data_IF_899912200807
#
_entry.id   IF_899912200807
#
_cell.length_a   1.000
_cell.length_b   1.000
_cell.length_c   1.000
_cell.angle_alpha   90.00
_cell.angle_beta   90.00
_cell.angle_gamma   90.00
#
_symmetry.space_group_name_H-M   'P 1'
#
loop_
_entity.id
_entity.type
_entity.pdbx_description
1 polymer ?
#
# COMPACT_ATOMS: atom_id res chain seq x y z
N UNK A 1 23.79 -13.90 6.18
CA UNK A 1 22.51 -13.35 6.73
C UNK A 1 21.70 -14.44 7.19
N UNK A 2 20.81 -13.97 8.43
CA UNK A 2 19.85 -14.58 9.02
C UNK A 2 18.62 -14.32 8.56
N UNK A 3 17.82 -15.92 8.42
CA UNK A 3 16.48 -15.55 8.42
C UNK A 3 15.69 -15.60 9.67
N UNK A 4 14.15 -15.66 9.87
CA UNK A 4 13.42 -15.23 8.57
C UNK A 4 13.99 -13.39 8.22
N UNK A 5 14.09 -13.20 7.28
CA UNK A 5 14.72 -11.93 6.14
C UNK A 5 13.57 -11.66 5.19
N UNK A 6 12.83 -10.74 4.59
CA UNK A 6 12.68 -10.30 3.46
C UNK A 6 13.80 -9.24 2.52
N UNK A 7 13.72 -10.08 0.97
CA UNK A 7 15.19 -9.70 0.55
C UNK A 7 14.28 -8.79 -0.45
N UNK A 8 14.85 -7.70 -0.97
CA UNK A 8 14.08 -6.29 -1.55
C UNK A 8 15.22 -6.13 -2.80
N UNK A 9 14.59 -5.95 -4.16
CA UNK A 9 14.82 -5.16 -5.43
C UNK A 9 14.59 -4.20 -5.40
N UNK A 10 15.20 -2.96 -4.55
CA UNK A 10 14.84 -1.67 -5.11
C UNK A 10 15.08 -0.97 -6.57
N UNK A 11 15.59 -1.69 -7.20
CA UNK A 11 16.19 -1.53 -8.79
C UNK A 11 14.50 -1.79 -9.34
N UNK A 12 14.01 -3.19 -9.39
CA UNK A 12 12.79 -3.39 -9.46
C UNK A 12 11.69 -2.58 -9.16
N UNK A 13 11.25 -2.25 -8.26
CA UNK A 13 10.39 -1.22 -7.47
C UNK A 13 10.70 0.15 -8.62
N UNK A 14 11.90 0.71 -8.40
CA UNK A 14 12.52 1.66 -9.20
C UNK A 14 11.79 1.53 -10.84
N UNK A 15 11.51 0.69 -11.30
CA UNK A 15 11.05 0.51 -12.38
C UNK A 15 10.05 0.45 -12.81
N UNK A 16 9.17 -0.65 -11.50
CA UNK A 16 7.75 -0.58 -11.53
C UNK A 16 7.21 0.67 -11.46
N UNK A 17 7.39 1.37 -10.40
CA UNK A 17 7.16 2.73 -10.08
C UNK A 17 7.54 3.86 -11.47
N UNK A 18 8.66 3.73 -12.23
CA UNK A 18 8.68 4.74 -13.59
C UNK A 18 7.87 4.17 -14.74
N UNK A 19 7.62 2.85 -14.79
CA UNK A 19 6.69 2.53 -15.78
C UNK A 19 5.10 2.50 -15.36
N UNK A 20 4.41 2.61 -14.02
CA UNK A 20 3.09 3.62 -14.00
C UNK A 20 3.67 5.19 -14.12
N UNK A 21 4.53 6.03 -13.73
CA UNK A 21 4.81 7.49 -13.54
C UNK A 21 4.30 7.87 -14.99
N UNK A 22 4.76 6.84 -15.97
CA UNK A 22 5.31 7.33 -17.89
C UNK A 22 3.84 7.12 -17.74
N UNK A 23 3.11 5.71 -17.49
CA UNK A 23 1.89 5.23 -18.51
C UNK A 23 1.05 6.41 -18.23
N UNK A 24 0.76 6.85 -16.95
CA UNK A 24 -0.11 7.61 -15.99
C UNK A 24 0.06 9.13 -16.54
N UNK A 25 1.39 9.17 -16.44
CA UNK A 25 1.82 10.92 -17.31
C UNK A 25 1.00 11.24 -18.43
N UNK A 26 0.95 10.35 -19.41
CA UNK A 26 0.87 10.65 -20.85
C UNK A 26 -0.97 11.01 -20.41
N UNK A 27 -1.80 10.41 -19.44
CA UNK A 27 -2.54 11.03 -19.15
C UNK A 27 -3.24 11.94 -18.16
N UNK A 28 -2.23 12.68 -17.98
CA UNK A 28 -2.00 14.32 -16.74
C UNK A 28 -2.35 13.48 -15.66
N UNK A 29 -2.09 12.03 -15.26
CA UNK A 29 -2.40 11.51 -13.78
C UNK A 29 -1.02 11.32 -13.11
N UNK A 30 -0.62 11.97 -11.85
CA UNK A 30 0.42 11.82 -11.06
C UNK A 30 -0.40 10.52 -10.33
N UNK A 31 1.66 9.98 -9.81
CA UNK A 31 1.05 9.06 -8.91
C UNK A 31 1.77 9.28 -7.49
N UNK A 32 1.27 9.11 -6.20
CA UNK A 32 1.87 9.51 -5.04
C UNK A 32 1.82 8.07 -4.67
N UNK A 33 3.36 7.83 -4.02
CA UNK A 33 3.86 6.52 -3.79
C UNK A 33 3.76 5.72 -2.25
N UNK A 34 2.72 4.94 -2.02
CA UNK A 34 2.52 4.69 -0.99
C UNK A 34 3.23 3.41 -0.33
N UNK A 35 3.71 4.19 1.25
CA UNK A 35 4.69 2.97 1.62
C UNK A 35 4.27 1.93 2.60
N UNK A 36 2.83 2.32 2.74
CA UNK A 36 2.39 1.27 4.23
C UNK A 36 2.97 -0.07 4.35
N UNK A 37 2.77 -0.58 3.04
CA UNK A 37 3.45 -2.43 3.24
C UNK A 37 4.27 -2.56 3.79
N UNK A 38 5.44 -1.27 3.49
CA UNK A 38 7.09 -1.52 3.65
C UNK A 38 7.06 -0.66 5.14
N UNK A 39 6.14 -0.73 5.86
CA UNK A 39 6.48 0.24 6.99
C UNK A 39 7.32 2.05 6.99
N UNK A 40 6.78 2.60 6.00
CA UNK A 40 7.69 3.62 5.46
C UNK A 40 9.32 3.47 5.44
N UNK A 41 9.53 2.01 5.19
CA UNK A 41 10.87 1.76 4.97
C UNK A 41 11.93 2.83 3.86
N UNK A 42 12.82 3.85 4.39
CA UNK A 42 13.23 4.68 3.47
C UNK A 42 13.91 4.35 2.05
N UNK A 43 14.50 3.44 2.17
CA UNK A 43 15.25 2.54 1.05
C UNK A 43 14.14 2.61 -0.54
N UNK A 44 13.17 1.98 0.36
CA UNK A 44 12.10 1.59 -0.72
C UNK A 44 11.08 2.91 -1.42
N UNK A 45 10.96 3.93 -0.45
CA UNK A 45 10.57 5.17 -0.37
C UNK A 45 11.15 5.81 -1.23
N UNK A 46 12.33 6.18 -1.08
CA UNK A 46 13.44 6.50 -2.30
C UNK A 46 13.80 5.33 -3.25
N UNK A 47 13.45 4.84 -3.51
CA UNK A 47 13.43 3.68 -5.03
C UNK A 47 11.91 4.21 -6.00
N UNK A 48 11.20 4.37 -5.00
CA UNK A 48 9.57 5.05 -5.51
C UNK A 48 10.16 6.57 -6.21
N UNK A 49 10.74 7.36 -5.02
CA UNK A 49 10.79 8.92 -5.97
C UNK A 49 11.73 8.46 -7.02
N UNK A 50 12.77 7.78 -7.02
CA UNK A 50 13.60 7.75 -7.70
C UNK A 50 12.61 7.53 -9.52
N UNK A 51 11.60 6.59 -9.17
CA UNK A 51 10.81 5.96 -9.77
C UNK A 51 9.64 7.10 -10.73
N UNK A 52 9.70 8.64 -9.66
CA UNK A 52 9.57 9.89 -10.30
C UNK A 52 8.18 9.70 -9.79
N UNK A 53 7.38 9.10 -8.62
CA UNK A 53 6.37 9.61 -7.92
C UNK A 53 6.28 10.91 -7.84
N UNK A 54 5.42 11.69 -7.24
CA UNK A 54 5.55 13.08 -7.35
C UNK A 54 5.41 13.35 -5.92
N UNK A 55 5.41 12.25 -5.10
CA UNK A 55 5.30 12.75 -3.28
C UNK A 55 4.71 10.93 -2.71
N UNK A 56 4.87 11.27 -1.40
CA UNK A 56 4.94 9.93 -1.06
C UNK A 56 3.32 9.64 -0.11
N UNK A 57 2.85 8.68 0.47
CA UNK A 57 1.60 8.12 1.15
C UNK A 57 1.83 6.89 1.96
N UNK A 58 1.45 7.37 3.72
CA UNK A 58 1.44 6.20 4.82
C UNK A 58 0.26 6.36 5.41
N UNK A 59 -0.11 5.14 5.79
CA UNK A 59 -0.98 5.33 7.33
C UNK A 59 -0.60 5.37 8.53
N UNK A 60 0.49 5.77 8.87
CA UNK A 60 0.67 5.73 10.01
C UNK A 60 1.55 6.64 10.68
N UNK A 61 1.62 7.98 11.24
CA UNK A 61 2.30 8.31 11.62
C UNK A 61 4.10 8.20 11.79
N UNK A 62 4.32 7.00 12.53
CA UNK A 62 5.48 6.63 12.85
C UNK A 62 6.38 6.25 11.98
N UNK A 63 6.08 5.88 10.29
CA UNK A 63 6.21 5.36 8.98
C UNK A 63 6.66 6.75 8.70
N UNK A 64 5.63 7.85 8.28
CA UNK A 64 6.11 9.41 8.07
C UNK A 64 7.57 9.65 8.95
N UNK A 65 7.55 9.63 9.74
CA UNK A 65 8.51 10.13 10.96
C UNK A 65 9.47 8.79 10.53
N UNK A 66 10.24 7.98 10.64
CA UNK A 66 10.78 7.31 10.05
C UNK A 66 11.58 7.34 8.46
N UNK A 67 10.70 7.87 8.21
CA UNK A 67 11.01 8.18 6.46
C UNK A 67 11.64 10.23 6.47
N UNK A 68 10.99 11.15 7.24
CA UNK A 68 11.48 12.45 7.89
C UNK A 68 13.06 11.94 8.74
N UNK A 69 13.16 11.44 9.04
CA UNK A 69 14.52 11.22 10.10
C UNK A 69 15.53 10.62 8.63
N UNK A 70 15.21 10.01 8.01
CA UNK A 70 16.04 9.11 6.82
C UNK A 70 16.39 10.33 6.09
N UNK A 71 16.30 11.83 6.29
CA UNK A 71 16.28 12.85 5.08
C UNK A 71 15.32 12.38 3.99
N UNK A 72 14.02 12.54 3.79
CA UNK A 72 13.22 11.94 2.81
C UNK A 72 12.57 13.56 3.22
N UNK A 73 12.60 14.80 2.32
CA UNK A 73 11.76 15.66 2.32
C UNK A 73 10.59 16.21 0.85
N UNK A 74 10.44 15.07 0.19
CA UNK A 74 9.38 15.44 -0.89
C UNK A 74 8.07 15.59 0.38
N UNK A 75 6.81 16.17 -0.59
CA UNK A 75 5.74 15.79 0.35
C UNK A 75 4.92 14.52 0.51
N UNK A 76 4.88 13.99 1.93
CA UNK A 76 4.29 12.85 2.45
C UNK A 76 2.41 13.24 2.84
N UNK A 77 1.90 12.15 2.22
CA UNK A 77 0.48 12.78 3.33
C UNK A 77 0.39 11.62 4.05
N UNK A 78 -0.69 11.88 4.83
CA UNK A 78 -1.15 10.86 5.65
C UNK A 78 -2.59 10.63 5.29
N UNK A 79 -2.90 9.57 4.83
CA UNK A 79 -4.00 8.61 4.09
C UNK A 79 -4.76 7.66 5.19
N UNK A 80 -4.93 7.87 6.47
CA UNK A 80 -5.87 7.45 7.62
C UNK A 80 -5.73 8.40 8.35
N UNK A 81 -7.21 8.69 8.83
CA UNK A 81 -7.43 9.89 9.62
C UNK A 81 -6.64 9.11 10.90
N UNK A 82 -5.93 10.66 11.35
CA UNK A 82 -5.23 10.35 12.50
C UNK A 82 -5.63 10.35 13.91
N UNK A 83 -5.13 9.68 14.72
CA UNK A 83 -5.62 9.28 16.25
C UNK A 83 -5.38 10.97 16.57
N UNK A 84 -6.34 10.92 17.97
CA UNK A 84 -6.28 12.24 18.90
C UNK A 84 -5.04 12.85 19.19
N UNK A 85 -4.05 11.46 19.52
CA UNK A 85 -2.84 12.09 20.10
C UNK A 85 -1.73 12.00 18.93
N UNK A 86 -2.00 12.21 17.93
CA UNK A 86 -1.27 11.70 17.02
C UNK A 86 -0.73 13.06 16.11
N UNK A 87 -2.16 14.04 16.58
CA UNK A 87 -2.40 15.76 15.74
C UNK A 87 -1.13 16.31 15.53
N UNK A 88 -0.49 16.57 16.86
CA UNK A 88 0.84 17.60 16.98
C UNK A 88 1.79 17.30 15.62
N UNK A 89 2.10 15.72 15.71
CA UNK A 89 3.05 15.19 15.03
C UNK A 89 2.26 14.91 13.45
N UNK A 90 1.28 14.88 13.20
CA UNK A 90 1.01 15.08 11.43
C UNK A 90 0.98 16.52 10.97
N UNK A 91 0.82 17.26 12.05
CA UNK A 91 1.61 19.21 11.56
C UNK A 91 2.60 19.04 11.12
N UNK A 92 3.73 18.33 11.89
CA UNK A 92 5.14 18.46 12.10
C UNK A 92 5.65 18.32 10.71
N UNK A 93 5.05 16.50 10.12
CA UNK A 93 5.64 15.73 9.24
C UNK A 93 5.15 15.82 8.14
N UNK A 94 3.99 15.64 7.98
CA UNK A 94 2.95 15.49 6.86
C UNK A 94 2.71 16.95 5.87
N UNK A 95 2.54 16.76 5.08
CA UNK A 95 2.04 17.87 4.00
C UNK A 95 0.58 18.20 3.84
N UNK A 96 0.07 17.02 3.47
CA UNK A 96 -1.28 16.38 3.66
C UNK A 96 -1.96 15.59 4.38
N UNK A 97 -3.28 15.45 4.58
CA UNK A 97 -4.14 14.52 5.04
C UNK A 97 -5.44 14.28 4.93
N UNK A 98 -5.98 12.74 4.21
CA UNK A 98 -6.88 12.79 3.82
C UNK A 98 -7.94 12.18 5.21
N UNK A 99 -9.57 12.96 5.21
CA UNK A 99 -10.17 12.88 5.93
C UNK A 99 -11.94 13.35 5.56
N UNK A 100 -12.77 12.31 6.58
CA UNK A 100 -14.15 12.42 6.23
C UNK A 100 -14.57 12.72 7.29
N UNK A 101 -13.83 12.85 8.59
CA UNK A 101 -14.80 13.31 9.80
C UNK A 101 -14.41 14.92 10.61
N UNK A 102 -15.52 15.75 10.64
CA UNK A 102 -14.98 17.05 10.80
C UNK A 102 -14.85 17.03 12.10
N UNK A 103 -15.12 16.18 13.09
CA UNK A 103 -14.34 16.18 14.86
C UNK A 103 -12.53 16.18 14.25
N UNK A 104 -11.97 15.23 13.28
CA UNK A 104 -10.56 15.41 13.16
C UNK A 104 -10.05 16.94 12.35
N UNK A 105 -10.78 16.62 11.49
CA UNK A 105 -9.98 18.03 10.47
C UNK A 105 -10.25 19.32 11.88
N UNK A 106 -10.98 19.20 12.71
CA UNK A 106 -11.22 20.62 13.59
C UNK A 106 -9.79 20.53 14.77
N UNK A 107 -9.75 18.90 15.02
CA UNK A 107 -8.57 18.82 16.01
C UNK A 107 -7.59 19.32 14.96
N UNK A 108 -7.06 19.00 14.09
CA UNK A 108 -5.61 18.88 12.72
C UNK A 108 -6.11 20.57 12.90
N UNK A 109 -6.90 21.33 12.28
CA UNK A 109 -6.76 22.63 12.71
C UNK A 109 -6.63 23.41 13.87
N UNK A 110 -7.04 22.93 15.62
CA UNK A 110 -6.43 23.65 16.57
C UNK A 110 -4.95 23.03 16.40
N UNK A 111 -4.24 21.96 16.19
CA UNK A 111 -3.27 21.70 16.24
C UNK A 111 -2.46 22.78 15.61
N UNK A 112 -2.74 22.88 14.55
CA UNK A 112 -2.15 23.51 13.47
C UNK A 112 -1.77 24.90 13.65
N UNK A 113 -2.90 25.22 14.22
CA UNK A 113 -2.70 27.15 14.59
C UNK A 113 -1.83 26.82 15.86
N UNK A 114 -1.86 26.10 16.63
CA UNK A 114 -0.60 26.16 18.14
C UNK A 114 0.42 26.30 17.44
N UNK A 115 0.60 25.30 16.26
CA UNK A 115 1.73 25.37 15.79
C UNK A 115 2.53 26.61 14.62
N UNK A 116 1.36 27.39 14.11
CA UNK A 116 1.82 28.46 13.30
C UNK A 116 2.02 28.10 11.92
N UNK A 117 0.78 26.84 11.88
CA UNK A 117 0.64 26.06 10.18
C UNK A 117 -0.61 26.10 9.84
N UNK A 118 -0.45 25.65 8.77
CA UNK A 118 -2.15 25.15 7.97
C UNK A 118 -2.05 24.38 7.68
N UNK A 119 -2.62 23.16 7.72
CA UNK A 119 -2.74 21.91 7.39
C UNK A 119 -3.87 21.72 6.48
N UNK A 120 -3.04 21.43 4.99
CA UNK A 120 -3.42 20.66 3.85
C UNK A 120 -4.54 19.36 4.08
N UNK A 121 -5.74 19.17 4.10
CA UNK A 121 -6.78 18.35 3.90
C UNK A 121 -7.24 18.37 2.43
N UNK A 122 -7.43 16.94 1.69
CA UNK A 122 -8.21 16.30 0.92
C UNK A 122 -9.34 15.46 1.46
N UNK A 123 -10.51 15.54 0.71
CA UNK A 123 -11.55 15.27 1.51
C UNK A 123 -11.85 13.52 0.89
N UNK A 124 -12.38 12.61 1.79
CA UNK A 124 -12.78 11.70 1.22
C UNK A 124 -13.96 11.24 0.89
N UNK A 125 -14.42 11.09 -0.33
CA UNK A 125 -15.61 10.51 -0.44
C UNK A 125 -16.13 9.34 -0.66
N UNK A 126 -17.18 9.07 -0.22
CA UNK A 126 -17.83 7.51 -0.17
C UNK A 126 -18.47 7.18 -1.09
N UNK A 127 -17.85 6.48 -2.16
CA UNK A 127 -17.96 5.95 -3.46
C UNK A 127 -18.30 4.36 -3.48
N UNK A 128 -18.80 3.74 -2.50
CA UNK A 128 -19.32 2.11 -2.50
C UNK A 128 -18.21 1.59 -2.19
N UNK A 129 -17.44 1.75 -1.31
CA UNK A 129 -16.19 1.25 -0.31
C UNK A 129 -16.57 0.55 0.83
N UNK A 130 -17.51 1.35 1.50
CA UNK A 130 -18.37 1.59 2.80
C UNK A 130 -17.06 1.44 4.09
N UNK A 131 -16.36 2.28 3.54
CA UNK A 131 -14.85 2.18 4.85
C UNK A 131 -14.68 3.58 5.36
N UNK A 132 -14.67 4.48 4.41
CA UNK A 132 -14.26 6.10 4.71
C UNK A 132 -14.75 6.82 4.12
N UNK A 133 -15.36 7.67 4.36
CA UNK A 133 -15.27 8.93 3.23
C UNK A 133 -16.81 9.90 3.32
N UNK A 134 -17.45 11.14 3.34
CA UNK A 134 -18.29 11.80 3.08
C UNK A 134 -19.15 11.24 1.97
N UNK A 135 -20.59 11.31 2.58
CA UNK A 135 -21.49 11.03 1.26
C UNK A 135 -21.75 11.73 0.09
N UNK A 136 -21.85 12.02 -1.23
CA UNK A 136 -21.72 12.28 -2.04
C UNK A 136 -22.85 13.69 -2.07
N UNK A 137 -23.91 13.55 -1.44
CA UNK A 137 -24.60 14.19 -1.07
C UNK A 137 -25.09 15.29 0.12
N UNK A 138 -24.09 15.05 0.83
CA UNK A 138 -23.13 16.24 2.32
C UNK A 138 -21.84 16.56 1.54
N UNK A 139 -21.67 16.41 0.44
CA UNK A 139 -20.20 16.93 0.29
C UNK A 139 -20.01 18.52 -0.06
N UNK A 140 -20.78 18.72 -0.58
CA UNK A 140 -20.93 20.62 -0.50
C UNK A 140 -21.00 21.11 1.27
N UNK A 141 -21.52 20.72 1.89
CA UNK A 141 -21.96 21.29 3.32
C UNK A 141 -20.98 21.15 3.94
N UNK A 142 -20.19 19.69 3.78
CA UNK A 142 -18.96 19.22 4.75
C UNK A 142 -18.14 19.83 4.17
N UNK A 143 -17.30 20.48 2.90
CA UNK A 143 -16.64 21.01 2.32
C UNK A 143 -16.30 22.74 2.69
N UNK A 144 -17.30 23.27 2.55
CA UNK A 144 -17.99 24.74 2.96
C UNK A 144 -17.09 25.03 4.76
N UNK A 145 -17.49 23.78 5.65
CA UNK A 145 -17.10 24.26 6.49
C UNK A 145 -15.77 23.55 6.82
N UNK A 146 -15.47 23.08 6.24
CA UNK A 146 -13.91 22.46 6.12
C UNK A 146 -12.95 24.58 5.83
N UNK A 147 -14.06 24.84 4.99
CA UNK A 147 -13.10 25.81 4.38
C UNK A 147 -13.28 27.48 5.00
N UNK A 148 -13.98 26.87 6.21
CA UNK A 148 -14.36 27.75 7.54
C UNK A 148 -13.69 27.50 8.56
N UNK A 149 -12.96 26.36 8.63
CA UNK A 149 -12.42 25.67 10.02
C UNK A 149 -11.17 26.45 10.08
N UNK A 150 -10.51 27.09 10.75
CA UNK A 150 -9.07 27.85 10.93
C UNK A 150 -8.36 26.91 11.23
N UNK A 151 -6.90 27.04 10.34
CA UNK A 151 -5.58 25.84 10.49
C UNK A 151 -5.59 25.14 9.58
N UNK A 152 -6.55 25.18 8.55
CA UNK A 152 -6.59 23.70 7.16
C UNK A 152 -7.24 24.48 6.09
N UNK A 153 -6.61 24.07 5.28
CA UNK A 153 -6.98 24.29 3.74
C UNK A 153 -7.68 23.32 3.09
N UNK A 154 -8.54 23.24 2.57
CA UNK A 154 -8.97 22.12 1.30
C UNK A 154 -8.09 21.88 0.32
N UNK A 155 -7.62 20.86 -0.12
CA UNK A 155 -7.09 21.40 -1.15
C UNK A 155 -7.48 20.19 -2.57
N UNK A 156 -8.14 18.96 -2.16
CA UNK A 156 -8.93 18.28 -3.09
C UNK A 156 -9.88 17.46 -2.69
N UNK A 157 -10.61 16.45 -2.83
CA UNK A 157 -10.95 15.35 -2.98
C UNK A 157 -10.69 14.30 -3.43
N UNK A 158 -11.03 13.17 -2.87
CA UNK A 158 -10.16 11.42 -3.10
C UNK A 158 -11.73 10.71 -3.16
N UNK A 159 -11.26 8.91 -3.96
CA UNK A 159 -12.42 8.49 -3.25
C UNK A 159 -11.05 6.98 -2.87
N UNK A 160 -11.77 6.03 -2.72
CA UNK A 160 -11.04 5.04 -2.43
C UNK A 160 -11.52 3.73 -2.93
N UNK A 161 -11.50 2.24 -3.38
CA UNK A 161 -12.08 1.24 -3.81
C UNK A 161 -11.53 0.21 -4.00
N UNK A 162 -12.06 -0.76 -3.96
CA UNK A 162 -11.06 -2.31 -3.68
C UNK A 162 -10.74 -2.56 -2.46
N UNK A 163 -11.20 -2.10 -1.30
CA UNK A 163 -10.25 -2.24 -0.01
C UNK A 163 -11.78 -3.27 0.69
N UNK A 164 -12.75 -2.59 0.77
CA UNK A 164 -13.88 -3.44 1.56
C UNK A 164 -14.77 -3.56 0.47
N UNK A 165 -15.51 -2.81 -0.27
CA UNK A 165 -16.56 -2.52 -1.64
C UNK A 165 -15.60 -3.90 -2.42
N UNK A 166 -16.07 -4.82 -3.21
CA UNK A 166 -15.87 -5.71 -4.69
C UNK A 166 -16.01 -4.71 -5.19
N UNK A 167 -16.04 -3.64 -5.68
CA UNK A 167 -16.19 -2.32 -6.68
C UNK A 167 -14.80 -2.49 -6.94
N UNK A 168 -14.75 -2.55 -8.48
CA UNK A 168 -13.80 -2.86 -9.44
C UNK A 168 -14.66 -1.33 -10.30
N UNK A 169 -13.12 -0.48 -10.09
CA UNK A 169 -13.56 1.31 -10.77
C UNK A 169 -13.78 1.05 -12.04
N UNK A 170 -15.00 2.17 -12.26
CA UNK A 170 -15.06 2.09 -13.42
C UNK A 170 -15.09 3.68 -14.00
N UNK A 171 -15.13 3.63 -15.20
CA UNK A 171 -15.25 5.25 -16.33
C UNK A 171 -16.16 5.77 -15.48
N UNK A 172 -17.36 5.56 -15.02
CA UNK A 172 -18.56 6.12 -14.70
C UNK A 172 -18.55 6.46 -12.89
N UNK A 173 -17.86 6.10 -12.41
CA UNK A 173 -16.89 6.54 -11.29
C UNK A 173 -16.44 7.33 -11.16
N UNK A 174 -15.43 7.30 -12.09
CA UNK A 174 -14.49 8.34 -12.00
C UNK A 174 -14.87 9.51 -12.46
N UNK A 175 -15.98 9.71 -13.59
CA UNK A 175 -16.82 10.70 -14.41
C UNK A 175 -17.76 11.43 -13.06
N UNK A 176 -18.06 10.58 -11.90
CA UNK A 176 -19.03 10.78 -10.54
C UNK A 176 -18.05 11.34 -10.03
N UNK A 177 -16.87 11.24 -9.76
CA UNK A 177 -15.85 11.49 -8.35
C UNK A 177 -15.44 13.46 -9.10
N UNK A 178 -15.32 12.95 -10.96
CA UNK A 178 -15.15 14.19 -11.67
C UNK A 178 -15.80 15.56 -11.32
N UNK A 179 -17.67 15.26 -11.27
CA UNK A 179 -18.50 16.29 -11.62
C UNK A 179 -18.36 16.25 -9.81
N UNK A 180 -18.09 15.85 -9.09
CA UNK A 180 -18.27 16.11 -7.42
C UNK A 180 -17.17 16.70 -6.73
N UNK A 181 -15.72 17.03 -8.24
CA UNK A 181 -14.90 17.76 -7.48
C UNK A 181 -15.38 19.28 -8.13
N UNK A 182 -16.01 19.45 -9.44
CA UNK A 182 -16.27 20.87 -9.86
C UNK A 182 -17.62 21.32 -9.27
N UNK A 183 -18.31 20.83 -8.59
CA UNK A 183 -19.03 21.10 -7.27
C UNK A 183 -18.71 21.24 -6.18
N UNK A 184 -17.91 21.34 -5.17
CA UNK A 184 -17.23 21.11 -4.24
C UNK A 184 -16.27 22.82 -4.65
N UNK A 185 -16.24 22.82 -6.06
CA UNK A 185 -14.76 23.30 -6.84
C UNK A 185 -16.14 25.15 -7.01
N UNK A 186 -17.58 24.92 -7.15
CA UNK A 186 -18.11 25.90 -7.47
C UNK A 186 -18.82 26.49 -6.41
N UNK A 187 -19.04 25.57 -5.52
CA UNK A 187 -20.16 26.23 -3.62
C UNK A 187 -18.27 26.60 -3.04
N UNK A 188 -17.43 26.15 -3.50
CA UNK A 188 -16.67 26.91 -2.25
C UNK A 188 -14.79 27.97 -3.03
N UNK A 189 -15.12 27.60 -3.92
CA UNK A 189 -13.75 28.59 -4.84
C UNK A 189 -12.85 27.28 -5.37
N UNK A 190 -12.10 27.85 -6.56
CA UNK A 190 -11.23 27.36 -7.47
C UNK A 190 -9.91 27.07 -6.67
N UNK A 191 -9.73 26.17 -5.39
CA UNK A 191 -8.76 25.26 -4.81
C UNK A 191 -8.38 23.72 -5.24
N UNK A 192 -9.51 23.39 -5.83
CA UNK A 192 -9.85 21.82 -5.68
C UNK A 192 -8.32 21.54 -6.58
N UNK A 193 -7.05 21.19 -6.49
CA UNK A 193 -6.06 20.98 -7.00
C UNK A 193 -5.76 19.72 -7.20
N UNK A 194 -6.28 19.03 -6.07
CA UNK A 194 -6.03 16.99 -6.01
C UNK A 194 -7.53 16.46 -5.84
N UNK A 195 -7.70 15.80 -7.45
CA UNK A 195 -8.46 15.16 -7.41
C UNK A 195 -8.02 13.56 -7.83
N UNK A 196 -8.23 12.42 -6.75
CA UNK A 196 -7.18 11.46 -6.48
C UNK A 196 -8.54 10.35 -6.47
N UNK A 197 -8.26 10.02 -7.76
CA UNK A 197 -9.24 8.78 -7.89
C UNK A 197 -9.56 7.15 -7.40
N UNK A 198 -8.16 6.89 -6.38
CA UNK A 198 -8.21 5.87 -6.05
C UNK A 198 -6.38 5.33 -5.95
N UNK A 199 -6.47 3.57 -5.43
CA UNK A 199 -5.26 2.60 -5.27
C UNK A 199 -5.44 2.42 -6.65
N UNK A 200 -4.34 1.48 -6.33
CA UNK A 200 -3.54 0.69 -7.61
C UNK A 200 -5.23 -0.74 -8.11
N UNK A 201 -6.17 -0.89 -7.24
CA UNK A 201 -7.56 -1.18 -7.96
C UNK A 201 -8.01 -0.25 -9.13
N UNK A 202 -7.60 0.84 -9.53
CA UNK A 202 -7.74 1.62 -10.28
C UNK A 202 -7.25 1.55 -11.41
N UNK A 203 -6.31 0.54 -11.94
CA UNK A 203 -5.34 0.53 -12.78
C UNK A 203 -6.15 0.16 -13.77
N UNK A 204 -6.54 -0.43 -13.85
CA UNK A 204 -7.27 -1.40 -15.17
C UNK A 204 -8.02 0.20 -15.74
N UNK A 205 -8.96 1.09 -15.09
CA UNK A 205 -9.24 1.88 -15.98
C UNK A 205 -8.58 3.35 -15.84
N UNK A 206 -7.19 3.11 -14.92
CA UNK A 206 -6.56 4.32 -15.25
C UNK A 206 -5.19 3.83 -16.56
N UNK A 207 -4.97 2.65 -17.08
CA UNK A 207 -4.47 2.61 -18.01
C UNK A 207 -5.05 2.38 -19.84
N UNK A 208 -6.10 1.89 -19.34
CA UNK A 208 -7.22 1.91 -20.85
C UNK A 208 -7.03 4.13 -21.43
N UNK A 209 -8.18 3.72 -22.77
CA UNK A 209 -7.80 5.16 -23.48
C UNK A 209 -8.56 5.84 -23.09
N UNK A 210 -9.61 6.42 -22.28
CA UNK A 210 -10.75 6.51 -22.05
C UNK A 210 -10.64 7.85 -21.41
N UNK A 211 -11.70 8.82 -21.79
CA UNK A 211 -11.08 10.53 -20.49
C UNK A 211 -11.13 10.24 -19.23
N UNK A 212 -10.19 11.09 -18.76
CA UNK A 212 -9.56 11.20 -17.05
C UNK A 212 -10.57 12.47 -16.81
N UNK A 213 -11.19 12.78 -16.87
CA UNK A 213 -12.06 13.78 -16.24
C UNK A 213 -11.35 14.82 -15.65
N UNK A 214 -11.75 14.68 -13.83
CA UNK A 214 -10.28 15.82 -12.99
C UNK A 214 -9.40 15.11 -13.03
N UNK A 215 -9.79 13.95 -12.76
CA UNK A 215 -8.58 12.68 -12.25
C UNK A 215 -7.09 12.88 -11.95
N UNK A 216 -6.65 13.53 -11.10
CA UNK A 216 -5.39 13.98 -11.88
C UNK A 216 -4.36 13.32 -11.24
N UNK A 217 -4.45 12.32 -9.96
CA UNK A 217 -3.52 11.43 -9.19
C UNK A 217 -4.17 10.09 -8.71
N UNK A 218 -3.25 9.52 -9.05
CA UNK A 218 -3.51 7.77 -8.09
C UNK A 218 -2.67 7.72 -7.16
N UNK A 219 -3.02 7.25 -5.76
CA UNK A 219 -2.03 6.07 -4.72
C UNK A 219 -1.55 5.32 -4.79
N UNK A 220 -0.78 4.99 -5.13
CA UNK A 220 -0.18 3.60 -5.99
C UNK A 220 0.84 2.39 -5.03
N UNK A 221 0.66 1.48 -4.09
CA UNK A 221 1.00 0.88 -3.68
C UNK A 221 1.67 -0.06 -3.77
N UNK A 222 0.19 -1.09 -3.76
CA UNK A 222 0.45 -2.69 -4.17
C UNK A 222 1.25 -3.15 -5.64
N UNK A 223 0.65 -2.02 -6.26
CA UNK A 223 1.13 -2.58 -8.01
C UNK A 223 2.75 -1.83 -8.27
N UNK A 224 3.26 -0.91 -7.39
CA UNK A 224 4.29 -0.51 -7.17
C UNK A 224 5.18 -1.60 -6.45
N UNK A 225 4.88 -1.84 -5.79
CA UNK A 225 5.79 -3.12 -4.58
C UNK A 225 5.91 -4.54 -5.51
N UNK A 226 4.49 -5.25 -5.84
CA UNK A 226 4.22 -6.68 -5.65
C UNK A 226 4.48 -6.49 -7.73
N UNK A 227 3.67 -5.53 -8.40
CA UNK A 227 3.73 -5.80 -10.04
C UNK A 227 2.45 -6.41 -10.24
N UNK A 228 1.21 -6.61 -9.50
CA UNK A 228 0.30 -7.37 -9.76
C UNK A 228 -1.01 -6.22 -9.55
N UNK A 229 -2.09 -5.95 -10.24
CA UNK A 229 -3.50 -6.01 -10.39
C UNK A 229 -4.25 -6.44 -8.85
N UNK A 230 -4.40 -5.46 -8.02
CA UNK A 230 -4.88 -6.05 -6.82
C UNK A 230 -6.64 -6.66 -6.99
N UNK A 231 -7.07 -6.25 -8.29
CA UNK A 231 -8.82 -6.55 -8.52
C UNK A 231 -8.43 -7.73 -9.20
N UNK A 232 -7.66 -8.15 -9.94
CA UNK A 232 -7.60 -9.75 -10.69
C UNK A 232 -6.61 -10.59 -10.02
N UNK A 233 -5.51 -10.21 -9.49
CA UNK A 233 -4.87 -10.88 -8.87
C UNK A 233 -3.62 -10.86 -9.41
N UNK A 234 -3.55 -10.79 -11.06
CA UNK A 234 -2.78 -10.96 -12.08
C UNK A 234 -1.76 -9.70 -12.49
N UNK A 235 -0.61 -10.18 -13.02
CA UNK A 235 0.62 -9.37 -13.36
C UNK A 235 0.27 -8.19 -14.10
N UNK A 236 0.72 -6.86 -13.65
CA UNK A 236 0.27 -5.75 -15.28
C UNK A 236 1.42 -6.14 -16.05
N UNK A 237 0.86 -5.95 -16.95
CA UNK A 237 2.78 -6.43 -18.01
C UNK A 237 3.60 -5.06 -18.04
N UNK A 238 4.64 -5.53 -18.05
CA UNK A 238 6.07 -4.73 -17.95
C UNK A 238 6.49 -4.56 -16.28
N UNK A 239 5.54 -5.04 -15.62
CA UNK A 239 6.08 -4.54 -14.05
C UNK A 239 6.67 -6.19 -13.59
N UNK A 240 7.79 -5.88 -12.64
CA UNK A 240 8.20 -7.04 -11.95
C UNK A 240 7.59 -7.43 -10.73
N UNK A 241 7.15 -8.77 -10.62
CA UNK A 241 6.39 -9.52 -9.44
C UNK A 241 7.03 -10.10 -8.38
N UNK A 242 8.61 -9.79 -8.80
CA UNK A 242 9.69 -10.47 -7.93
C UNK A 242 10.65 -9.81 -7.03
N UNK A 243 10.29 -8.54 -6.71
CA UNK A 243 10.95 -7.40 -6.18
C UNK A 243 11.42 -7.74 -4.76
N UNK A 244 10.49 -8.81 -4.34
CA UNK A 244 10.09 -8.89 -2.92
C UNK A 244 10.48 -10.21 -2.45
N UNK A 245 11.01 -11.17 -1.77
CA UNK A 245 11.01 -12.71 -1.73
C UNK A 245 11.27 -13.08 -0.10
N UNK A 246 10.43 -13.82 0.45
CA UNK A 246 10.74 -14.33 2.13
C UNK A 246 11.97 -15.32 2.18
N UNK A 247 12.89 -15.48 3.41
CA UNK A 247 13.89 -16.53 3.39
C UNK A 247 13.08 -16.70 4.36
N UNK A 248 13.45 -18.57 4.37
CA UNK A 248 13.24 -18.48 6.25
C UNK A 248 14.10 -20.39 5.98
N UNK A 249 14.05 -20.29 7.01
CA UNK A 249 15.21 -22.01 7.52
C UNK A 249 14.14 -22.82 7.64
N UNK A 250 14.70 -24.21 6.65
CA UNK A 250 14.45 -25.08 7.06
C UNK A 250 15.06 -25.40 8.42
N UNK A 251 13.92 -26.26 9.61
CA UNK A 251 14.31 -26.66 10.82
C UNK A 251 13.89 -27.93 11.21
N UNK A 252 12.85 -28.47 9.87
CA UNK A 252 12.67 -29.82 10.60
C UNK A 252 12.70 -30.46 9.14
N UNK A 253 12.76 -32.13 8.64
CA UNK A 253 12.63 -32.32 7.05
C UNK A 253 12.40 -33.99 8.40
N UNK A 254 11.10 -34.84 8.03
CA UNK A 254 10.46 -35.60 8.36
C UNK A 254 9.59 -36.07 7.04
N UNK A 255 9.57 -37.95 6.88
CA UNK A 255 8.78 -38.60 6.70
C UNK A 255 7.23 -38.44 7.56
N UNK A 256 6.30 -38.18 7.31
CA UNK A 256 5.11 -38.37 7.49
C UNK A 256 3.50 -39.01 6.64
N UNK A 257 3.28 -39.42 7.49
CA UNK A 257 1.73 -39.82 7.20
C UNK A 257 0.62 -39.09 6.97
N UNK A 258 0.69 -38.80 5.19
CA UNK A 258 -0.69 -38.05 4.65
C UNK A 258 -2.42 -38.84 5.70
N UNK A 259 -2.78 -37.71 6.03
CA UNK A 259 -4.30 -38.35 6.72
C UNK A 259 -5.04 -38.58 5.29
N UNK A 260 -4.77 -38.39 4.58
CA UNK A 260 -5.89 -38.80 3.18
C UNK A 260 -5.37 -39.89 2.19
N UNK A 261 -4.17 -40.73 2.57
CA UNK A 261 -3.99 -42.01 1.47
C UNK A 261 -4.05 -42.95 2.24
N UNK A 262 -4.37 -43.66 1.41
CA UNK A 262 -4.53 -44.99 2.23
C UNK A 262 -2.70 -46.14 1.83
N UNK A 263 -2.25 -46.82 2.46
CA UNK A 263 -1.46 -47.83 2.52
C UNK A 263 -0.03 -47.63 2.44
N UNK A 264 0.34 -46.68 1.45
CA UNK A 264 1.98 -46.79 1.53
C UNK A 264 1.97 -45.00 1.77
N UNK A 265 1.17 -44.40 2.17
CA UNK A 265 1.26 -41.91 1.88
C UNK A 265 2.27 -42.03 2.48
N UNK A 266 3.56 -41.95 3.16
CA UNK A 266 4.28 -41.48 3.49
C UNK A 266 5.00 -40.26 2.68
N UNK A 267 4.92 -38.87 2.97
CA UNK A 267 5.31 -37.98 2.33
C UNK A 267 6.58 -36.96 3.20
N UNK A 268 7.80 -36.52 2.46
CA UNK A 268 8.59 -35.86 3.38
C UNK A 268 7.94 -34.20 3.54
N UNK A 269 7.69 -33.72 4.91
CA UNK A 269 7.17 -32.54 5.46
C UNK A 269 8.24 -31.93 6.37
N UNK A 270 8.79 -30.61 5.22
CA UNK A 270 9.75 -29.84 5.81
C UNK A 270 8.76 -28.91 7.16
N UNK A 271 9.49 -28.34 8.35
CA UNK A 271 9.35 -26.98 8.70
C UNK A 271 10.20 -25.85 8.73
N UNK A 272 9.24 -24.81 8.12
CA UNK A 272 10.30 -23.43 8.15
C UNK A 272 9.87 -22.59 9.63
N UNK A 273 10.90 -22.22 9.98
CA UNK A 273 11.07 -21.10 11.07
C UNK A 273 10.18 -19.99 10.69
N UNK A 274 9.30 -19.88 9.84
CA UNK A 274 8.11 -18.54 10.10
C UNK A 274 6.57 -19.51 10.35
N UNK A 275 6.03 -18.39 10.72
CA UNK A 275 4.84 -18.82 10.92
C UNK A 275 3.94 -17.32 11.22
N UNK A 276 2.34 -17.53 11.75
CA UNK A 276 1.71 -16.57 11.57
C UNK A 276 2.07 -15.26 12.02
N UNK A 277 2.52 -15.24 12.83
CA UNK A 277 3.43 -13.91 13.55
C UNK A 277 4.25 -13.53 13.05
N UNK A 278 5.50 -14.13 12.11
CA UNK A 278 6.13 -13.27 11.06
C UNK A 278 5.45 -12.63 9.76
N UNK A 279 4.07 -13.59 9.22
CA UNK A 279 3.68 -13.28 8.20
C UNK A 279 2.09 -13.77 7.99
N UNK A 280 0.98 -13.67 6.82
CA UNK A 280 0.49 -14.24 6.41
C UNK A 280 0.73 -15.65 5.33
N UNK A 281 0.88 -16.79 6.24
CA UNK A 281 1.56 -18.07 5.53
C UNK A 281 0.32 -18.64 4.61
N UNK A 282 -0.79 -18.18 4.54
CA UNK A 282 -1.87 -18.65 3.30
C UNK A 282 -1.17 -17.32 2.06
N UNK A 283 -0.86 -16.56 2.06
CA UNK A 283 -0.14 -15.68 0.93
C UNK A 283 1.02 -15.74 0.67
N UNK A 284 1.72 -16.84 1.18
CA UNK A 284 3.07 -17.27 0.40
C UNK A 284 3.33 -18.38 -0.66
N UNK A 285 3.49 -17.91 -1.52
CA UNK A 285 4.42 -18.25 -2.45
C UNK A 285 5.26 -19.39 -3.09
N UNK A 286 4.94 -20.34 -2.60
CA UNK A 286 6.24 -21.58 -3.14
C UNK A 286 6.59 -21.62 -4.36
N UNK A 287 8.11 -22.35 -4.20
CA UNK A 287 8.65 -22.78 -5.47
C UNK A 287 8.16 -23.87 -5.83
N UNK A 288 8.38 -24.15 -7.17
CA UNK A 288 7.64 -24.77 -7.85
C UNK A 288 8.23 -26.43 -7.45
N UNK A 289 7.13 -27.56 -7.36
CA UNK A 289 6.92 -28.71 -6.64
C UNK A 289 6.73 -28.97 -4.85
N UNK A 290 6.91 -27.12 -4.18
CA UNK A 290 6.69 -27.36 -3.21
C UNK A 290 5.45 -27.01 -2.45
N UNK A 291 4.33 -27.54 -1.84
CA UNK A 291 2.79 -27.01 -1.83
C UNK A 291 2.45 -27.31 -0.19
N UNK A 292 2.28 -25.88 0.30
CA UNK A 292 1.69 -25.67 1.49
C UNK A 292 0.65 -26.45 1.90
N UNK A 293 0.81 -26.71 3.16
CA UNK A 293 0.00 -27.56 4.48
C UNK A 293 -0.98 -26.94 5.18
N UNK A 294 -0.20 -26.27 5.84
CA UNK A 294 -0.39 -25.04 7.13
C UNK A 294 0.76 -24.71 7.75
N UNK A 295 0.33 -23.78 8.72
CA UNK A 295 0.83 -23.18 9.26
C UNK A 295 0.27 -22.76 11.38
N UNK A 296 1.21 -22.86 12.10
CA UNK A 296 0.83 -22.58 13.35
C UNK A 296 2.01 -21.13 13.90
N UNK A 297 1.80 -20.54 15.05
CA UNK A 297 2.30 -19.50 15.40
C UNK A 297 3.63 -18.86 14.75
N UNK A 298 4.11 -19.78 15.19
CA UNK A 298 6.37 -19.61 14.34
C UNK A 298 6.48 -20.86 13.80
N UNK A 299 5.25 -21.91 12.72
CA UNK A 299 5.78 -22.70 12.19
C UNK A 299 4.65 -23.09 10.58
N UNK A 300 5.69 -22.64 9.81
CA UNK A 300 4.86 -23.34 8.47
C UNK A 300 5.35 -24.63 7.81
N UNK A 301 4.11 -25.61 7.45
CA UNK A 301 4.90 -26.90 7.03
C UNK A 301 3.96 -26.29 5.75
N UNK A 302 5.42 -27.21 4.99
CA UNK A 302 5.15 -28.11 3.85
C UNK A 302 5.75 -29.15 2.65
N UNK A 303 5.16 -29.61 2.11
CA UNK A 303 5.00 -30.88 1.40
C UNK A 303 6.12 -30.57 0.44
N UNK A 304 7.45 -31.18 0.31
CA UNK A 304 8.39 -30.79 -0.26
C UNK A 304 8.87 -32.74 -0.62
N UNK A 305 7.87 -33.23 -1.41
CA UNK A 305 7.82 -34.94 -2.33
C UNK A 305 8.66 -34.28 -3.34
N UNK A 306 8.38 -33.12 -3.80
CA UNK A 306 9.31 -32.64 -5.39
C UNK A 306 10.50 -32.51 -4.84
N UNK A 307 11.03 -32.10 -3.81
CA UNK A 307 12.98 -31.79 -3.62
C UNK A 307 12.72 -32.12 -1.76
N UNK A 308 14.21 -32.49 -1.69
CA UNK A 308 15.07 -32.85 -0.50
C UNK A 308 15.18 -31.12 0.58
N UNK A 309 15.09 -30.74 1.11
CA UNK A 309 15.04 -29.50 1.58
C UNK A 309 15.77 -30.08 3.33
N UNK A 310 16.98 -29.92 2.67
CA UNK A 310 17.95 -30.33 4.20
C UNK A 310 18.02 -29.29 5.17
N UNK A 311 17.64 -29.34 6.54
CA UNK A 311 17.76 -28.92 7.97
C UNK A 311 18.99 -27.52 7.60
N UNK A 312 18.25 -26.70 7.75
CA UNK A 312 19.66 -25.10 8.12
C UNK A 312 19.81 -25.00 6.76
N UNK A 313 19.06 -25.16 5.53
CA UNK A 313 18.67 -24.82 4.13
C UNK A 313 17.55 -23.40 4.09
N UNK A 314 17.94 -22.60 3.07
CA UNK A 314 16.95 -21.63 3.32
C UNK A 314 16.21 -21.80 2.09
N UNK A 315 14.50 -21.47 2.58
CA UNK A 315 13.79 -21.73 1.68
C UNK A 315 13.58 -20.38 0.88
N UNK A 316 13.51 -19.68 -0.44
CA UNK A 316 12.86 -18.52 -1.12
C UNK A 316 11.72 -18.51 -1.35
N UNK A 317 10.88 -17.80 -0.98
CA UNK A 317 9.11 -18.17 -0.73
C UNK A 317 8.83 -15.98 -1.63
N UNK A 318 7.80 -16.71 -2.17
CA UNK A 318 7.07 -15.01 -3.10
C UNK A 318 5.88 -14.65 -2.14
N UNK A 319 5.68 -13.32 -1.55
CA UNK A 319 4.90 -12.86 -0.93
C UNK A 319 3.75 -11.83 -1.35
N UNK A 320 2.29 -12.65 -1.32
CA UNK A 320 0.89 -11.96 -1.27
C UNK A 320 1.63 -10.37 -0.44
N UNK A 321 0.55 -9.32 -0.87
CA UNK A 321 0.06 -8.24 -0.49
C UNK A 321 0.23 -8.16 1.31
N UNK A 322 -0.29 -9.18 2.04
CA UNK A 322 -0.57 -9.40 3.21
C UNK A 322 0.32 -10.10 4.00
N UNK A 323 1.01 -10.82 3.16
CA UNK A 323 2.66 -12.00 3.77
C UNK A 323 3.88 -10.40 3.54
N UNK A 324 3.57 -9.98 2.74
CA UNK A 324 4.50 -8.85 2.43
C UNK A 324 4.28 -8.04 3.83
N UNK A 325 2.81 -7.17 3.71
CA UNK A 325 2.93 -6.43 5.09
C UNK A 325 3.16 -6.87 6.47
N UNK A 326 2.85 -8.02 6.13
CA UNK A 326 2.76 -8.85 8.11
C UNK A 326 4.50 -9.12 7.97
N UNK A 327 5.03 -9.50 7.24
CA UNK A 327 6.25 -9.76 7.09
C UNK A 327 7.34 -8.27 7.32
N UNK A 328 6.91 -7.71 6.91
CA UNK A 328 7.62 -6.44 6.68
C UNK A 328 7.21 -5.57 8.46
N UNK A 329 6.42 -5.69 8.77
CA UNK A 329 6.10 -5.15 10.50
C UNK A 329 6.75 -6.09 10.97
N UNK A 330 6.81 -7.30 10.88
CA UNK A 330 7.48 -8.64 12.15
C UNK A 330 8.43 -7.89 12.87
N UNK A 331 8.58 -7.98 14.05
CA UNK A 331 10.33 -7.35 14.75
C UNK A 331 11.30 -8.23 14.38
N UNK A 332 11.11 -9.61 14.16
CA UNK A 332 12.22 -10.48 14.31
C UNK A 332 12.20 -10.99 11.93
N UNK A 333 11.63 -9.96 11.84
CA UNK A 333 11.61 -10.70 10.25
C UNK A 333 12.90 -9.08 9.55
N UNK A 334 14.13 -9.27 9.07
CA UNK A 334 15.33 -8.39 9.10
C UNK A 334 15.08 -8.26 7.40
N UNK A 335 14.79 -6.97 6.98
CA UNK A 335 15.42 -6.35 5.78
C UNK A 335 16.54 -6.50 5.10
N UNK A 336 16.98 -7.11 3.98
CA UNK A 336 18.28 -7.11 2.91
C UNK A 336 17.74 -6.64 1.49
N UNK A 337 18.72 -5.92 1.62
CA UNK A 337 18.56 -4.92 -0.03
C UNK A 337 19.73 -6.21 -1.25
N UNK A 338 18.94 -5.68 -2.36
CA UNK A 338 19.41 -5.99 -3.45
C UNK A 338 19.79 -4.69 -3.97
N UNK A 339 21.39 -4.29 -3.90
CA UNK A 339 22.03 -3.42 -5.34
C UNK A 339 22.26 -4.07 -6.18
N UNK A 340 21.28 -3.08 -6.87
CA UNK A 340 22.31 -3.16 -8.59
C UNK A 340 23.51 -3.53 -9.16
N UNK A 341 23.58 -4.66 -9.71
CA UNK A 341 24.92 -4.56 -9.99
C UNK A 341 25.30 -3.20 -11.19
N UNK A 342 26.18 -2.65 -10.41
CA UNK A 342 26.89 -1.34 -10.87
C UNK A 342 27.48 -1.45 -12.36
#
# INVERSE_FOLDING_TARGET
MTAPRVEIDLGKIRANARSLVRRLGVRGITVTGVTKAVCGHPDVARAMLDGGVVGLADARIRNIVRMRMAGILCPISMIRAPMTGEMEDVIRYCDASYNSEMETIRKLGAAARKQGATQDVILMVEMGDMREGVMPEDLDDFAARVVETPGVALKGIAANFGCMGNLTPTAGDMATLSRLADQVEGACGPFVAVVSGGGSANLAWALDKGPSGRVNNLRLGEAILLGIDPATGRAIDGLHTDAFALFAEVIETRLKLGAMVAKDGQRPRSILAVGWQDTDANGLRFPHGVRFIGATSDHTVVDTSGFTAPVGSEMRIGLSYSALMRAMSAPDCQCAFKTDPV
#
